data_IF_638169537865
#
_entry.id   IF_638169537865
#
_cell.length_a   1.000
_cell.length_b   1.000
_cell.length_c   1.000
_cell.angle_alpha   90.00
_cell.angle_beta   90.00
_cell.angle_gamma   90.00
#
_symmetry.space_group_name_H-M   'P 1'
#
loop_
_entity.id
_entity.type
_entity.pdbx_description
1 polymer ?
#
# COMPACT_ATOMS: atom_id res chain seq x y z
N UNK A 1 27.70 33.09 -6.12
CA UNK A 1 26.19 32.99 -6.51
C UNK A 1 25.60 31.54 -7.13
N UNK A 2 25.98 31.17 -7.60
CA UNK A 2 26.05 29.69 -8.70
C UNK A 2 25.92 28.98 -7.88
N UNK A 3 27.24 28.14 -7.50
CA UNK A 3 27.60 27.16 -6.64
C UNK A 3 26.76 27.20 -5.47
N UNK A 4 26.32 28.36 -5.00
CA UNK A 4 25.21 28.77 -3.64
C UNK A 4 23.38 27.65 -3.97
N UNK A 5 23.16 28.44 -5.13
CA UNK A 5 21.93 28.41 -5.97
C UNK A 5 22.31 26.39 -6.35
N UNK A 6 22.96 25.95 -7.00
CA UNK A 6 23.42 24.51 -7.10
C UNK A 6 23.03 24.02 -6.09
N UNK A 7 24.15 24.10 -4.95
CA UNK A 7 23.90 23.20 -3.10
C UNK A 7 22.64 22.63 -2.76
N UNK A 8 21.97 24.57 -3.09
CA UNK A 8 20.20 24.38 -2.92
C UNK A 8 19.32 23.40 -3.46
N UNK A 9 19.75 23.00 -4.91
CA UNK A 9 18.99 22.62 -5.91
C UNK A 9 18.94 21.12 -5.59
N UNK A 10 20.59 20.56 -5.16
CA UNK A 10 20.86 19.43 -4.90
C UNK A 10 20.81 19.09 -3.31
N UNK A 11 19.98 19.74 -2.64
CA UNK A 11 20.12 19.29 -1.58
C UNK A 11 18.54 18.37 -0.82
N UNK A 12 18.97 16.75 -0.53
CA UNK A 12 18.20 15.94 -0.52
C UNK A 12 17.44 16.00 0.98
N UNK A 13 17.30 17.29 1.82
CA UNK A 13 16.40 17.27 2.14
C UNK A 13 14.61 18.14 1.56
N UNK A 14 15.10 18.64 0.46
CA UNK A 14 14.10 19.29 -0.70
C UNK A 14 13.31 18.19 -1.41
N UNK A 15 12.07 18.12 -1.29
CA UNK A 15 11.48 17.31 -2.32
C UNK A 15 11.68 17.11 -3.41
N UNK A 16 11.60 16.54 -4.65
CA UNK A 16 12.22 16.16 -6.13
C UNK A 16 11.13 17.09 -6.73
N UNK A 17 10.39 17.67 -6.57
CA UNK A 17 9.49 18.67 -7.10
C UNK A 17 9.71 19.77 -7.01
N UNK A 18 10.19 20.08 -5.85
CA UNK A 18 10.55 21.44 -5.40
C UNK A 18 11.74 21.70 -6.16
N UNK A 19 12.63 20.88 -6.27
CA UNK A 19 14.11 20.62 -6.46
C UNK A 19 13.76 21.09 -8.36
N UNK A 20 13.06 20.14 -8.70
CA UNK A 20 12.55 20.57 -10.42
C UNK A 20 12.44 21.69 -10.82
N UNK A 21 11.14 22.33 -9.79
CA UNK A 21 10.54 23.86 -10.11
C UNK A 21 11.55 24.66 -9.55
N UNK A 22 12.30 24.74 -9.06
CA UNK A 22 13.62 25.52 -8.68
C UNK A 22 14.18 25.58 -9.99
N UNK A 23 14.76 24.60 -10.39
CA UNK A 23 15.64 24.14 -11.50
C UNK A 23 14.97 24.70 -13.00
N UNK A 24 13.51 24.19 -13.40
CA UNK A 24 12.84 24.54 -14.37
C UNK A 24 12.64 26.12 -14.43
N UNK A 25 12.50 26.87 -13.49
CA UNK A 25 12.00 27.72 -13.39
C UNK A 25 13.32 29.02 -13.30
N UNK A 26 14.22 28.98 -12.92
CA UNK A 26 15.57 29.12 -13.02
C UNK A 26 16.36 29.11 -14.85
N UNK A 27 15.75 28.29 -15.14
CA UNK A 27 16.60 28.15 -16.66
C UNK A 27 15.34 28.73 -17.53
N UNK A 28 13.78 28.65 -17.22
CA UNK A 28 12.90 30.05 -18.14
C UNK A 28 13.54 31.27 -17.74
N UNK A 29 14.18 31.86 -16.17
CA UNK A 29 14.49 33.01 -16.50
C UNK A 29 15.99 33.34 -17.02
N UNK A 30 16.69 32.67 -17.11
CA UNK A 30 17.66 32.79 -18.14
C UNK A 30 17.70 32.79 -19.32
N UNK A 31 16.36 31.85 -19.96
CA UNK A 31 16.22 31.85 -21.63
C UNK A 31 15.60 33.58 -21.56
N UNK A 32 14.76 34.36 -20.87
CA UNK A 32 14.20 35.06 -20.67
C UNK A 32 15.45 36.73 -20.30
N UNK A 33 16.77 36.26 -19.73
CA UNK A 33 17.30 37.20 -20.27
C UNK A 33 18.25 37.56 -21.14
N UNK A 34 18.38 35.68 -21.94
CA UNK A 34 18.93 35.41 -23.13
C UNK A 34 18.17 36.67 -24.22
N UNK A 35 16.44 36.53 -24.23
CA UNK A 35 15.80 37.35 -25.18
C UNK A 35 15.78 38.61 -25.25
N UNK A 36 16.21 39.18 -23.90
CA UNK A 36 16.39 40.55 -23.22
C UNK A 36 17.53 41.17 -24.11
N UNK A 37 18.70 40.29 -24.17
CA UNK A 37 20.09 40.81 -24.48
C UNK A 37 19.91 40.75 -25.74
N UNK A 38 19.89 39.53 -26.55
CA UNK A 38 20.08 39.08 -27.57
C UNK A 38 19.00 39.88 -28.84
N UNK A 39 17.63 39.85 -28.15
CA UNK A 39 16.61 40.49 -29.00
C UNK A 39 16.30 42.14 -28.89
N UNK A 40 16.19 42.53 -30.28
CA UNK A 40 16.38 44.18 -30.71
C UNK A 40 14.85 44.39 -31.12
N UNK A 41 14.40 44.52 -29.61
CA UNK A 41 13.01 44.85 -29.27
C UNK A 41 12.88 45.92 -28.34
N UNK A 42 12.84 47.40 -28.69
CA UNK A 42 12.47 48.47 -28.50
C UNK A 42 11.10 48.28 -27.83
N UNK A 43 9.76 47.90 -28.26
CA UNK A 43 8.72 47.54 -27.45
C UNK A 43 8.57 46.38 -26.39
N UNK A 44 9.64 45.55 -26.48
CA UNK A 44 9.53 44.48 -25.14
C UNK A 44 10.54 44.85 -24.08
N UNK A 45 10.98 46.25 -23.93
CA UNK A 45 12.07 46.62 -23.16
C UNK A 45 11.62 46.63 -21.63
N UNK A 46 10.49 47.14 -21.55
CA UNK A 46 9.40 47.11 -20.40
C UNK A 46 9.35 45.66 -19.78
N UNK A 47 8.64 45.01 -21.04
CA UNK A 47 7.89 43.89 -20.49
C UNK A 47 8.48 42.39 -20.02
N UNK A 48 9.97 42.29 -20.70
CA UNK A 48 10.87 41.33 -20.53
C UNK A 48 11.34 41.54 -18.57
N UNK A 49 11.76 42.55 -18.49
CA UNK A 49 12.52 42.66 -17.09
C UNK A 49 11.66 42.71 -16.16
N UNK A 50 10.11 43.13 -16.22
CA UNK A 50 8.97 42.90 -15.57
C UNK A 50 8.08 41.04 -15.58
N UNK A 51 8.56 40.47 -16.56
CA UNK A 51 8.06 39.15 -16.30
C UNK A 51 9.56 38.65 -15.69
N UNK A 52 10.80 38.85 -16.02
CA UNK A 52 11.78 38.42 -14.92
C UNK A 52 11.37 38.31 -13.35
N UNK A 53 11.25 39.94 -12.93
CA UNK A 53 10.92 40.30 -11.67
C UNK A 53 9.80 39.31 -11.16
N UNK A 54 8.79 39.19 -11.50
CA UNK A 54 7.54 38.42 -11.65
C UNK A 54 7.67 37.03 -11.50
N UNK A 55 8.63 36.25 -12.15
CA UNK A 55 8.87 35.43 -11.94
C UNK A 55 9.39 35.15 -10.63
N UNK A 56 10.70 36.06 -10.53
CA UNK A 56 11.75 35.32 -9.41
C UNK A 56 10.54 35.87 -7.88
N UNK A 57 9.69 37.14 -7.98
CA UNK A 57 8.99 37.09 -6.85
C UNK A 57 7.66 35.58 -6.52
N UNK A 58 7.06 35.23 -7.72
CA UNK A 58 6.44 33.69 -7.62
C UNK A 58 7.29 32.93 -7.45
N UNK A 59 8.52 32.80 -7.41
CA UNK A 59 9.25 31.76 -7.29
C UNK A 59 9.18 31.70 -5.86
N UNK A 60 10.34 33.15 -5.57
CA UNK A 60 10.19 33.23 -3.91
C UNK A 60 9.31 33.01 -3.06
N UNK A 61 7.82 33.44 -3.25
CA UNK A 61 6.75 33.04 -2.63
C UNK A 61 6.11 31.74 -2.63
N UNK A 62 6.90 31.08 -3.30
CA UNK A 62 5.83 29.96 -3.48
C UNK A 62 6.53 28.80 -2.53
N UNK A 63 8.32 28.74 -2.74
CA UNK A 63 9.45 28.14 -2.39
C UNK A 63 9.06 28.42 -0.80
N UNK A 64 8.61 29.91 -0.27
CA UNK A 64 8.84 29.93 1.15
C UNK A 64 7.59 30.07 1.45
N UNK A 65 6.74 29.33 0.81
CA UNK A 65 4.40 29.12 1.38
C UNK A 65 4.72 27.59 1.43
N UNK A 66 5.71 27.14 0.75
CA UNK A 66 5.34 25.79 0.35
C UNK A 66 4.49 25.65 -0.31
N UNK A 67 3.84 26.36 -1.17
CA UNK A 67 2.84 26.29 -2.61
C UNK A 67 3.33 26.13 -4.28
N UNK A 68 4.20 25.46 -4.11
CA UNK A 68 4.62 25.02 -5.18
C UNK A 68 4.02 24.92 -6.56
N UNK A 69 2.47 24.40 -6.22
CA UNK A 69 1.73 24.36 -7.33
C UNK A 69 1.20 25.19 -8.00
N UNK A 70 1.27 26.39 -6.99
CA UNK A 70 0.12 27.68 -7.37
C UNK A 70 1.28 28.15 -8.11
N UNK A 71 2.62 28.35 -7.65
CA UNK A 71 3.51 29.00 -8.08
C UNK A 71 3.81 28.37 -9.97
N UNK A 72 4.14 27.21 -9.83
CA UNK A 72 4.24 27.06 -11.30
C UNK A 72 3.47 27.21 -11.93
N UNK A 73 1.91 27.33 -11.51
CA UNK A 73 0.75 27.87 -12.24
C UNK A 73 0.74 29.33 -12.59
N UNK A 74 1.21 29.71 -11.99
CA UNK A 74 1.09 31.23 -12.27
C UNK A 74 2.32 32.12 -13.22
N UNK A 75 3.63 31.23 -13.27
CA UNK A 75 4.35 31.02 -14.15
C UNK A 75 4.22 30.32 -15.62
N UNK A 76 3.15 29.45 -15.50
CA UNK A 76 2.68 29.05 -16.86
C UNK A 76 2.20 30.42 -17.56
N UNK A 77 1.06 30.84 -16.67
CA UNK A 77 0.25 31.77 -17.06
C UNK A 77 0.49 32.87 -17.01
N UNK A 78 1.61 33.06 -17.06
CA UNK A 78 2.78 34.39 -17.26
C UNK A 78 3.13 34.12 -18.72
N UNK A 79 3.92 32.98 -19.01
CA UNK A 79 4.25 32.67 -20.06
C UNK A 79 3.56 32.41 -21.46
N UNK A 80 2.24 32.05 -20.95
CA UNK A 80 0.74 32.13 -21.88
C UNK A 80 0.54 33.37 -22.18
N UNK A 81 0.67 34.64 -21.20
CA UNK A 81 0.67 36.01 -21.71
C UNK A 81 1.87 36.48 -22.51
N UNK A 82 2.85 35.85 -22.26
CA UNK A 82 4.23 37.02 -22.85
C UNK A 82 4.41 36.53 -24.36
N UNK A 83 4.01 35.19 -24.64
CA UNK A 83 4.29 34.28 -25.73
C UNK A 83 3.33 34.83 -27.43
N UNK A 84 2.47 35.35 -26.82
CA UNK A 84 2.27 36.13 -28.32
C UNK A 84 2.32 37.26 -28.36
N UNK A 85 2.80 37.66 -27.54
CA UNK A 85 3.47 38.83 -27.64
C UNK A 85 4.30 39.24 -28.07
N UNK A 86 5.52 38.46 -27.61
CA UNK A 86 6.75 38.05 -28.39
C UNK A 86 6.92 38.00 -29.58
N UNK A 87 6.28 36.46 -29.74
CA UNK A 87 5.81 36.14 -31.43
C UNK A 87 5.09 37.12 -32.39
N UNK A 88 4.23 37.46 -32.29
CA UNK A 88 3.71 39.30 -32.90
C UNK A 88 4.71 40.30 -33.73
N UNK A 89 5.87 40.52 -32.60
CA UNK A 89 6.40 41.63 -32.27
C UNK A 89 8.40 41.44 -32.73
N UNK A 90 8.01 40.17 -32.80
CA UNK A 90 9.48 38.93 -33.10
C UNK A 90 9.17 38.58 -34.54
N UNK A 91 8.42 38.89 -34.92
CA UNK A 91 8.98 38.60 -36.74
C UNK A 91 7.69 37.23 -36.99
N UNK A 92 6.79 37.11 -36.10
CA UNK A 92 5.88 35.76 -35.86
C UNK A 92 6.56 34.50 -36.24
N UNK A 93 6.11 33.72 -37.42
CA UNK A 93 6.38 32.26 -38.07
C UNK A 93 8.02 32.70 -38.44
N UNK A 94 8.59 33.97 -38.90
CA UNK A 94 9.53 33.95 -39.49
C UNK A 94 10.80 34.46 -38.37
N UNK A 95 10.40 34.56 -37.30
CA UNK A 95 11.11 34.85 -36.31
C UNK A 95 11.41 33.54 -35.35
N UNK A 96 11.92 33.68 -34.04
CA UNK A 96 13.04 32.82 -33.49
C UNK A 96 11.98 32.15 -32.69
N UNK A 97 10.90 32.92 -32.20
CA UNK A 97 9.68 33.09 -31.18
C UNK A 97 9.40 31.34 -31.12
N UNK A 98 9.11 30.88 -32.38
CA UNK A 98 8.49 29.69 -32.59
C UNK A 98 9.14 28.60 -31.49
N UNK A 99 9.74 28.28 -31.43
CA UNK A 99 10.84 27.50 -30.99
C UNK A 99 11.26 27.20 -29.39
N UNK A 100 10.62 28.69 -28.88
CA UNK A 100 10.21 29.15 -27.48
C UNK A 100 8.81 28.66 -26.95
N UNK A 101 8.16 27.91 -28.21
CA UNK A 101 6.99 27.72 -27.39
C UNK A 101 7.43 26.15 -26.82
N UNK A 102 8.44 25.42 -27.66
CA UNK A 102 8.74 24.28 -26.76
C UNK A 102 8.92 24.45 -25.57
N UNK A 103 9.68 24.90 -25.22
CA UNK A 103 10.04 25.27 -23.60
C UNK A 103 8.55 25.61 -22.75
N UNK A 104 7.85 26.02 -23.15
CA UNK A 104 6.77 26.38 -22.58
C UNK A 104 5.80 24.51 -22.45
N UNK A 105 6.18 24.11 -23.09
CA UNK A 105 5.50 22.53 -23.60
C UNK A 105 6.38 21.94 -22.22
N UNK A 106 7.46 22.27 -22.21
CA UNK A 106 8.08 21.74 -20.99
C UNK A 106 8.05 22.10 -20.01
N UNK A 107 8.39 22.95 -19.79
CA UNK A 107 7.74 23.75 -18.44
C UNK A 107 6.32 23.06 -18.16
N UNK A 108 5.57 23.24 -18.63
CA UNK A 108 4.39 22.70 -18.36
C UNK A 108 4.44 20.61 -17.76
N UNK A 109 4.94 20.41 -18.63
CA UNK A 109 5.28 19.11 -18.71
C UNK A 109 6.05 18.18 -17.45
N UNK A 110 7.09 19.02 -17.09
CA UNK A 110 7.31 19.03 -15.51
C UNK A 110 7.22 19.30 -14.68
N UNK A 111 6.18 20.50 -14.55
CA UNK A 111 6.12 21.42 -13.14
C UNK A 111 4.67 21.41 -12.95
N UNK A 112 4.03 21.43 -13.44
CA UNK A 112 2.17 20.87 -13.50
C UNK A 112 1.95 19.23 -13.06
N UNK A 113 1.24 19.39 -12.85
CA UNK A 113 0.52 17.88 -11.97
C UNK A 113 -0.86 17.79 -12.03
N UNK A 114 -1.65 16.66 -12.05
CA UNK A 114 -3.15 15.97 -11.64
C UNK A 114 -3.68 16.63 -13.10
N UNK A 115 -4.96 17.12 -12.75
CA UNK A 115 -5.86 17.69 -14.05
C UNK A 115 -5.20 19.00 -14.44
N UNK A 116 -4.43 20.07 -14.02
CA UNK A 116 -4.29 21.21 -14.18
C UNK A 116 -2.71 20.73 -16.19
N UNK A 117 -2.25 19.93 -15.54
CA UNK A 117 -1.29 19.24 -16.65
C UNK A 117 -1.71 19.60 -18.04
N UNK A 118 -2.90 18.44 -18.26
CA UNK A 118 -3.69 18.31 -19.60
C UNK A 118 -4.18 19.75 -19.98
N UNK A 119 -4.94 20.46 -18.94
CA UNK A 119 -5.87 21.62 -19.07
C UNK A 119 -4.49 22.50 -19.95
N UNK A 120 -3.49 23.02 -19.25
CA UNK A 120 -2.80 24.13 -19.51
C UNK A 120 -1.94 23.74 -20.95
N UNK A 121 -1.40 22.28 -20.73
CA UNK A 121 -0.99 21.90 -22.45
C UNK A 121 -2.40 22.10 -23.58
N UNK A 122 -3.27 22.08 -23.28
CA UNK A 122 -4.36 21.77 -24.52
C UNK A 122 -4.21 23.93 -24.43
N UNK A 123 -4.28 24.41 -23.41
CA UNK A 123 -4.15 25.68 -23.48
C UNK A 123 -3.08 26.71 -24.17
N UNK A 124 -1.83 25.54 -24.02
CA UNK A 124 -0.83 26.13 -24.79
C UNK A 124 -0.57 25.76 -26.11
N UNK A 125 -1.11 25.05 -26.96
CA UNK A 125 -1.15 24.02 -27.69
C UNK A 125 -2.76 25.18 -28.90
N UNK A 126 -3.55 25.62 -28.25
CA UNK A 126 -4.50 26.21 -28.82
C UNK A 126 -4.25 27.64 -29.24
N UNK A 127 -3.38 28.03 -28.36
CA UNK A 127 -2.69 29.60 -28.38
C UNK A 127 -1.54 29.55 -29.44
N UNK A 128 -0.58 28.40 -29.41
CA UNK A 128 0.22 28.35 -30.54
C UNK A 128 -0.76 28.22 -31.93
N UNK A 129 -1.50 27.81 -32.23
CA UNK A 129 -2.42 27.62 -33.57
C UNK A 129 -2.70 28.61 -33.78
N UNK A 130 -3.53 29.46 -32.69
CA UNK A 130 -4.28 30.79 -32.42
C UNK A 130 -3.11 31.67 -33.10
N UNK A 131 -2.27 31.72 -33.17
CA UNK A 131 -0.77 32.83 -33.11
C UNK A 131 -0.70 32.47 -34.89
N UNK A 132 -0.38 31.31 -34.94
CA UNK A 132 -0.03 30.73 -36.43
C UNK A 132 -1.10 31.17 -37.47
N UNK A 133 -2.58 30.61 -36.92
CA UNK A 133 -3.69 31.43 -37.64
C UNK A 133 -3.87 32.97 -38.09
N UNK A 134 -3.56 33.66 -36.83
CA UNK A 134 -3.15 35.41 -36.97
C UNK A 134 -2.53 35.69 -37.64
N UNK A 135 -1.45 34.81 -37.79
CA UNK A 135 -0.14 35.44 -38.54
C UNK A 135 -0.19 35.43 -40.02
N UNK A 136 -0.93 33.91 -40.35
CA UNK A 136 -1.21 33.41 -41.72
C UNK A 136 -2.27 34.67 -42.39
N UNK A 137 -3.76 35.07 -41.55
CA UNK A 137 -4.46 35.78 -42.22
C UNK A 137 -4.70 37.22 -42.26
N UNK A 138 -3.36 37.26 -41.09
CA UNK A 138 -3.65 38.87 -40.60
C UNK A 138 -1.38 39.22 -40.61
N UNK A 139 -1.26 39.34 -41.47
CA UNK A 139 -0.09 39.71 -41.91
C UNK A 139 0.64 41.10 -41.30
N UNK A 140 -0.09 41.56 -41.40
CA UNK A 140 -0.05 43.33 -41.30
C UNK A 140 -0.05 43.54 -39.62
N UNK A 141 -0.42 42.44 -38.80
CA UNK A 141 0.16 42.67 -37.01
C UNK A 141 1.38 41.75 -36.89
N UNK A 142 2.01 41.40 -37.22
CA UNK A 142 3.43 40.85 -37.24
C UNK A 142 3.98 42.00 -38.18
N UNK A 143 5.39 42.63 -37.04
CA UNK A 143 6.07 42.89 -37.00
C UNK A 143 7.13 42.44 -38.27
N UNK A 144 7.65 43.15 -39.12
CA UNK A 144 7.98 42.77 -40.64
C UNK A 144 9.48 42.28 -39.82
N UNK A 145 10.23 41.65 -40.11
CA UNK A 145 11.83 40.99 -40.19
C UNK A 145 12.30 41.05 -41.69
N UNK A 146 13.65 41.52 -41.64
CA UNK A 146 14.71 41.05 -43.09
C UNK A 146 14.20 39.51 -42.97
N UNK A 147 14.88 39.28 -44.23
CA UNK A 147 15.22 37.65 -44.62
C UNK A 147 16.49 37.23 -43.85
N UNK A 148 17.41 37.91 -43.61
CA UNK A 148 18.81 37.65 -42.88
C UNK A 148 18.20 37.80 -41.54
N UNK A 149 17.67 38.51 -40.57
CA UNK A 149 17.07 38.99 -39.37
C UNK A 149 16.44 37.51 -39.24
N UNK A 150 15.21 36.98 -39.98
CA UNK A 150 14.79 36.03 -39.57
C UNK A 150 15.45 34.78 -39.18
N UNK A 151 16.28 34.72 -40.53
CA UNK A 151 17.29 33.56 -40.26
C UNK A 151 18.09 33.55 -39.30
N UNK A 152 19.02 34.35 -39.03
CA UNK A 152 19.76 34.77 -37.80
C UNK A 152 18.88 34.82 -36.50
N UNK A 153 17.79 34.76 -36.39
CA UNK A 153 16.87 35.07 -35.15
C UNK A 153 16.55 33.62 -34.55
N UNK A 154 15.86 32.91 -36.26
CA UNK A 154 15.42 31.22 -35.77
C UNK A 154 16.70 30.26 -35.56
N UNK A 155 17.95 30.71 -36.07
CA UNK A 155 18.96 29.85 -35.84
C UNK A 155 19.26 29.66 -34.46
N UNK A 156 19.88 31.39 -33.76
CA UNK A 156 19.87 31.59 -32.71
C UNK A 156 18.82 30.90 -31.73
N UNK A 157 17.90 31.02 -32.18
CA UNK A 157 16.44 30.35 -30.94
C UNK A 157 16.21 28.50 -30.52
N UNK A 158 16.87 28.18 -31.87
CA UNK A 158 17.10 26.85 -32.08
C UNK A 158 18.18 26.27 -30.95
N UNK A 159 19.49 27.11 -31.46
CA UNK A 159 20.72 26.93 -30.79
C UNK A 159 20.46 26.68 -28.98
N UNK A 160 19.35 28.09 -28.86
CA UNK A 160 19.57 28.20 -27.14
C UNK A 160 18.56 27.52 -26.46
N UNK A 161 17.57 27.04 -27.07
CA UNK A 161 16.07 26.53 -26.77
C UNK A 161 17.02 24.45 -26.68
N UNK A 162 17.51 24.29 -27.68
CA UNK A 162 17.87 23.32 -27.47
C UNK A 162 19.30 23.01 -26.43
N UNK A 163 20.33 24.27 -26.24
CA UNK A 163 20.68 23.89 -25.36
C UNK A 163 20.16 23.77 -23.80
N UNK A 164 19.38 24.55 -23.42
CA UNK A 164 18.40 24.61 -22.45
C UNK A 164 18.00 23.84 -22.21
N UNK A 165 17.15 23.06 -23.27
CA UNK A 165 16.51 21.71 -23.32
C UNK A 165 17.06 20.28 -22.86
N UNK A 166 18.52 20.53 -23.74
CA UNK A 166 19.55 19.63 -23.25
C UNK A 166 20.16 19.52 -21.88
N UNK A 167 20.28 20.56 -21.09
CA UNK A 167 21.23 20.89 -19.61
C UNK A 167 19.55 20.43 -19.52
N UNK A 168 18.41 20.96 -19.09
CA UNK A 168 17.30 20.82 -18.32
C UNK A 168 17.15 18.55 -18.59
N UNK A 169 17.25 18.50 -19.49
CA UNK A 169 17.07 17.02 -19.54
C UNK A 169 18.15 16.39 -18.86
N UNK A 170 19.49 16.82 -18.48
CA UNK A 170 20.12 15.73 -18.51
C UNK A 170 19.96 16.26 -16.77
N UNK A 171 20.25 17.23 -16.49
CA UNK A 171 19.62 17.29 -14.63
C UNK A 171 18.38 16.46 -14.12
N UNK A 172 17.60 16.46 -14.92
CA UNK A 172 15.99 15.70 -14.50
C UNK A 172 16.55 14.04 -14.77
N UNK A 173 17.03 13.91 -15.57
CA UNK A 173 17.77 12.31 -15.09
C UNK A 173 18.78 11.95 -14.03
N UNK A 174 19.62 13.06 -14.38
CA UNK A 174 20.59 12.93 -12.76
C UNK A 174 19.69 13.07 -11.28
N UNK A 175 18.81 13.56 -11.54
CA UNK A 175 17.70 13.69 -10.12
C UNK A 175 16.92 12.70 -10.30
N UNK A 176 16.58 12.40 -11.67
CA UNK A 176 16.22 10.47 -11.20
C UNK A 176 16.23 9.61 -10.86
N UNK A 177 17.72 9.56 -11.76
CA UNK A 177 18.38 8.37 -10.76
C UNK A 177 18.78 8.13 -9.16
N UNK A 178 19.11 9.84 -8.93
CA UNK A 178 19.38 9.77 -7.21
C UNK A 178 18.34 9.32 -6.45
N UNK A 179 16.87 9.43 -6.67
CA UNK A 179 15.77 9.19 -6.29
C UNK A 179 15.46 7.36 -6.32
N UNK A 180 15.66 7.15 -7.50
CA UNK A 180 15.58 5.59 -7.76
C UNK A 180 16.39 5.01 -6.59
N UNK A 181 17.95 5.34 -6.51
CA UNK A 181 18.98 4.56 -5.73
C UNK A 181 18.59 4.41 -4.24
N UNK A 182 17.98 5.72 -3.87
CA UNK A 182 18.01 6.24 -2.77
C UNK A 182 16.48 5.20 -2.17
N UNK A 183 15.38 5.13 -3.16
CA UNK A 183 14.05 3.99 -3.09
C UNK A 183 14.54 2.32 -2.91
N UNK A 184 15.59 2.06 -3.98
CA UNK A 184 16.49 0.98 -3.79
C UNK A 184 16.77 0.59 -2.61
N UNK A 185 17.37 1.29 -2.05
CA UNK A 185 18.24 1.56 -0.58
C UNK A 185 17.44 1.06 0.60
N UNK A 186 16.56 2.17 0.38
CA UNK A 186 15.10 1.91 1.47
C UNK A 186 14.43 0.30 1.12
N UNK A 187 14.40 -0.05 0.07
CA UNK A 187 13.89 -1.23 -0.24
C UNK A 187 14.18 -2.28 0.51
N UNK A 188 15.55 -2.54 0.07
CA UNK A 188 16.77 -3.56 0.60
C UNK A 188 16.77 -3.34 2.45
N UNK A 189 16.60 -2.43 2.83
CA UNK A 189 16.66 -1.90 4.38
C UNK A 189 15.56 -2.59 5.32
N UNK A 190 14.50 -2.05 4.47
CA UNK A 190 12.86 -2.97 4.88
C UNK A 190 13.25 -4.30 4.92
N UNK A 191 13.46 -4.79 3.55
CA UNK A 191 13.49 -6.85 3.22
C UNK A 191 14.68 -7.17 4.03
N UNK A 192 15.64 -6.38 4.80
CA UNK A 192 16.65 -6.81 5.77
C UNK A 192 16.22 -7.02 7.24
N UNK A 193 15.45 -5.58 7.35
CA UNK A 193 14.84 -5.88 9.05
C UNK A 193 13.44 -7.10 8.74
N UNK A 194 12.50 -6.78 7.79
CA UNK A 194 11.89 -8.35 7.41
C UNK A 194 12.24 -9.81 7.83
N UNK A 195 13.43 -9.64 7.17
CA UNK A 195 14.35 -10.75 7.45
C UNK A 195 14.45 -11.47 8.60
N UNK A 196 15.04 -10.24 9.01
CA UNK A 196 15.58 -10.30 10.53
C UNK A 196 14.68 -10.77 11.48
N UNK A 197 13.44 -9.77 11.66
CA UNK A 197 12.67 -10.47 12.58
C UNK A 197 11.78 -11.57 12.20
N UNK A 198 12.11 -12.10 11.11
CA UNK A 198 11.49 -13.38 11.28
C UNK A 198 12.19 -14.21 11.39
N UNK A 199 13.70 -14.19 11.14
CA UNK A 199 14.75 -15.11 11.68
C UNK A 199 14.30 -15.31 13.17
N UNK A 200 14.33 -14.24 13.94
CA UNK A 200 14.37 -13.87 15.22
C UNK A 200 13.21 -14.25 16.01
N UNK A 201 12.03 -14.00 15.29
CA UNK A 201 10.60 -15.20 15.59
C UNK A 201 10.56 -16.91 15.91
N UNK A 202 11.53 -17.46 14.81
CA UNK A 202 11.70 -18.84 14.08
C UNK A 202 12.28 -19.03 15.68
N UNK A 203 13.84 -18.17 15.73
CA UNK A 203 14.88 -19.37 16.72
C UNK A 203 14.06 -18.87 18.00
N UNK A 204 13.64 -17.65 18.48
CA UNK A 204 13.06 -17.80 19.83
C UNK A 204 11.82 -18.81 20.25
N UNK A 205 10.99 -19.37 19.27
CA UNK A 205 9.74 -20.41 19.02
C UNK A 205 10.58 -21.68 19.47
N UNK A 206 11.88 -22.02 19.27
CA UNK A 206 12.49 -22.95 18.54
C UNK A 206 13.24 -22.95 20.58
N UNK A 207 13.76 -21.92 20.95
CA UNK A 207 14.29 -21.89 21.90
C UNK A 207 13.40 -21.91 23.48
N UNK A 208 12.06 -21.55 23.08
CA UNK A 208 11.12 -21.33 24.24
C UNK A 208 10.30 -22.81 24.04
N UNK A 209 10.10 -23.50 22.96
CA UNK A 209 9.67 -24.91 22.95
C UNK A 209 10.14 -25.69 23.76
N UNK A 210 11.62 -25.85 23.54
CA UNK A 210 12.50 -26.87 24.32
C UNK A 210 12.33 -26.92 25.58
N UNK A 211 11.80 -25.29 26.51
CA UNK A 211 12.04 -25.73 28.12
C UNK A 211 10.56 -25.81 28.58
N UNK A 212 9.79 -25.56 27.57
CA UNK A 212 8.09 -25.61 27.81
C UNK A 212 7.98 -27.27 27.69
N UNK A 213 8.84 -28.29 26.73
CA UNK A 213 7.92 -29.27 26.43
C UNK A 213 8.71 -30.24 27.75
N UNK A 214 9.71 -29.76 28.18
CA UNK A 214 10.76 -29.85 29.25
C UNK A 214 9.96 -30.18 30.61
N UNK A 215 8.73 -29.18 30.88
CA UNK A 215 8.05 -28.47 31.61
C UNK A 215 6.60 -29.46 31.58
N UNK A 216 6.47 -29.75 30.35
CA UNK A 216 5.31 -30.54 30.43
C UNK A 216 5.46 -31.95 30.25
N UNK A 217 6.92 -32.30 30.16
CA UNK A 217 7.41 -33.80 30.11
C UNK A 217 7.42 -34.49 31.66
N UNK A 218 7.64 -33.29 32.53
CA UNK A 218 8.30 -33.71 34.21
C UNK A 218 7.18 -33.79 34.37
N UNK A 219 6.22 -32.28 34.09
CA UNK A 219 4.83 -32.71 35.22
C UNK A 219 3.96 -33.63 34.94
N UNK A 220 4.10 -34.20 33.51
CA UNK A 220 3.40 -35.54 33.29
C UNK A 220 4.03 -36.89 34.21
N UNK A 221 5.06 -36.83 34.48
CA UNK A 221 6.16 -37.63 35.23
C UNK A 221 5.43 -37.24 36.61
N UNK A 222 5.06 -36.25 37.04
CA UNK A 222 5.01 -36.16 38.37
C UNK A 222 2.99 -36.39 38.44
N UNK A 223 2.47 -36.44 37.29
CA UNK A 223 0.67 -37.06 37.86
C UNK A 223 0.79 -38.31 37.55
N UNK A 224 1.72 -38.88 37.19
CA UNK A 224 1.76 -40.51 36.95
C UNK A 224 1.98 -41.32 38.49
N UNK A 225 2.78 -40.42 39.63
CA UNK A 225 3.25 -40.95 40.90
C UNK A 225 2.15 -40.71 41.90
N UNK A 226 2.41 -41.76 43.20
CA UNK A 226 1.21 -41.53 43.94
C UNK A 226 1.60 -39.80 44.86
N UNK A 227 0.77 -38.97 44.53
CA UNK A 227 0.65 -37.66 44.84
C UNK A 227 -0.60 -37.41 45.70
N UNK A 228 -0.41 -36.07 46.40
CA UNK A 228 -1.93 -36.11 47.13
C UNK A 228 -2.55 -34.74 46.06
N UNK A 229 -3.63 -34.96 46.28
CA UNK A 229 -5.01 -34.18 45.36
C UNK A 229 -4.63 -32.91 45.23
N UNK A 230 -4.26 -32.65 46.25
CA UNK A 230 -3.33 -30.49 46.07
C UNK A 230 -2.24 -30.83 44.83
N UNK A 231 -1.32 -31.69 45.46
CA UNK A 231 -0.17 -31.52 44.18
C UNK A 231 -0.54 -31.80 42.95
N UNK A 232 -1.82 -32.90 42.37
CA UNK A 232 -2.13 -33.50 41.39
C UNK A 232 -2.90 -31.86 40.90
N UNK A 233 -3.74 -31.46 41.51
CA UNK A 233 -4.34 -29.93 41.31
C UNK A 233 -3.72 -29.17 40.38
N UNK A 234 -2.57 -28.45 41.47
CA UNK A 234 -1.23 -27.42 40.68
C UNK A 234 -0.74 -28.14 39.58
N UNK A 235 -0.18 -29.67 39.75
CA UNK A 235 0.36 -30.24 38.11
C UNK A 235 -0.62 -29.94 37.44
N UNK A 236 -1.75 -30.05 37.31
CA UNK A 236 -2.82 -29.73 35.88
C UNK A 236 -2.48 -28.36 35.73
N UNK A 237 -2.72 -27.78 36.84
CA UNK A 237 -2.76 -26.10 36.36
C UNK A 237 -1.50 -25.50 35.28
N UNK A 238 -0.30 -26.45 36.14
CA UNK A 238 1.11 -26.51 35.43
C UNK A 238 0.98 -26.73 34.21
N UNK A 239 0.52 -28.00 33.41
CA UNK A 239 -0.08 -28.31 32.44
C UNK A 239 -0.94 -27.50 31.33
N UNK A 240 -1.51 -27.41 31.65
CA UNK A 240 -2.47 -25.93 31.12
C UNK A 240 -1.83 -24.97 30.82
N UNK A 241 -1.54 -24.29 31.67
CA UNK A 241 -0.42 -23.11 31.36
C UNK A 241 0.38 -23.61 30.69
N UNK A 242 1.23 -24.30 30.39
CA UNK A 242 2.13 -24.92 29.65
C UNK A 242 1.85 -24.92 28.06
N UNK A 243 0.46 -25.72 28.41
CA UNK A 243 0.36 -25.81 26.91
C UNK A 243 -0.59 -24.79 26.01
N UNK A 244 -1.04 -23.61 27.08
CA UNK A 244 -1.52 -22.86 26.57
C UNK A 244 -0.32 -21.60 26.06
N UNK A 245 0.97 -21.65 26.65
CA UNK A 245 2.02 -20.84 26.22
C UNK A 245 2.60 -21.39 25.02
N UNK A 246 2.36 -22.88 24.59
CA UNK A 246 2.88 -23.13 23.52
C UNK A 246 2.13 -23.06 22.44
N UNK A 247 0.82 -23.12 22.81
CA UNK A 247 -0.06 -22.32 21.41
C UNK A 247 -0.64 -21.43 21.44
N UNK A 248 0.23 -20.36 22.25
CA UNK A 248 0.41 -18.71 22.14
C UNK A 248 1.79 -18.55 21.02
N UNK A 249 3.06 -19.50 21.22
CA UNK A 249 3.89 -19.14 20.67
C UNK A 249 3.27 -19.81 18.92
N UNK A 250 3.12 -21.00 19.03
CA UNK A 250 2.65 -21.22 17.88
C UNK A 250 1.70 -20.40 16.86
N UNK A 251 0.70 -19.79 17.51
CA UNK A 251 -0.08 -18.84 17.00
C UNK A 251 0.86 -17.54 16.20
N UNK A 252 1.69 -17.30 17.25
CA UNK A 252 2.58 -15.81 16.88
C UNK A 252 3.38 -16.14 15.47
N UNK A 253 4.08 -17.51 15.92
CA UNK A 253 4.63 -17.80 14.39
C UNK A 253 4.05 -18.15 13.31
N UNK A 254 3.07 -18.34 13.20
CA UNK A 254 2.08 -18.59 12.36
C UNK A 254 1.72 -17.52 11.34
N UNK A 255 1.52 -16.33 12.53
CA UNK A 255 1.30 -15.13 12.22
C UNK A 255 1.93 -14.54 11.45
N UNK A 256 3.46 -14.62 11.64
CA UNK A 256 4.59 -13.98 11.15
C UNK A 256 4.91 -14.40 10.15
N UNK A 257 4.51 -15.86 9.72
CA UNK A 257 4.92 -16.80 8.47
C UNK A 257 3.44 -15.97 7.44
N UNK A 258 2.61 -15.91 7.86
CA UNK A 258 1.43 -15.39 7.15
C UNK A 258 1.75 -13.93 6.58
N UNK A 259 1.98 -13.02 7.82
CA UNK A 259 2.73 -11.48 7.07
C UNK A 259 3.70 -11.33 6.22
N UNK A 260 4.71 -12.35 6.45
CA UNK A 260 5.89 -12.16 5.48
C UNK A 260 5.58 -13.15 4.22
N UNK A 261 4.19 -13.37 4.32
CA UNK A 261 4.33 -14.52 2.44
C UNK A 261 5.20 -15.66 2.54
N UNK A 262 5.26 -16.17 3.95
CA UNK A 262 6.22 -17.56 4.09
C UNK A 262 5.76 -18.27 4.00
N UNK A 263 3.93 -18.53 4.17
CA UNK A 263 2.82 -19.45 4.69
C UNK A 263 2.80 -20.14 3.49
N UNK A 264 2.93 -21.42 3.21
CA UNK A 264 2.92 -22.03 2.27
C UNK A 264 1.59 -23.03 2.24
N UNK A 265 0.30 -23.00 1.40
CA UNK A 265 -0.48 -23.92 1.40
C UNK A 265 0.02 -25.14 0.55
N UNK A 266 -0.05 -26.04 1.23
CA UNK A 266 0.61 -27.62 0.77
C UNK A 266 -0.82 -28.34 0.44
N UNK A 267 -1.16 -28.44 -0.96
CA UNK A 267 -2.46 -29.22 -1.67
C UNK A 267 -2.13 -31.20 -1.49
N UNK A 268 -2.73 -31.58 -1.09
CA UNK A 268 -2.30 -33.19 -0.85
C UNK A 268 -3.56 -33.37 -1.16
N UNK A 269 -3.84 -34.94 -1.34
CA UNK A 269 -5.08 -35.39 -1.30
C UNK A 269 -5.31 -36.21 0.12
N UNK A 270 -6.07 -36.27 1.01
CA UNK A 270 -6.96 -36.46 1.95
C UNK A 270 -8.41 -37.34 1.94
N UNK A 271 -8.72 -37.73 2.70
CA UNK A 271 -9.22 -38.89 2.93
C UNK A 271 -11.17 -37.69 3.95
N UNK A 272 -11.92 -37.23 3.14
CA UNK A 272 -12.89 -36.54 3.84
C UNK A 272 -13.38 -37.33 5.69
N UNK A 273 -12.88 -38.47 5.34
CA UNK A 273 -13.73 -39.00 6.40
C UNK A 273 -12.72 -39.27 7.69
N UNK A 274 -11.82 -39.71 7.52
CA UNK A 274 -10.43 -39.39 8.79
C UNK A 274 -10.34 -38.07 9.42
N UNK A 275 -10.48 -36.84 8.36
CA UNK A 275 -10.61 -35.66 8.63
C UNK A 275 -11.90 -35.44 9.49
N UNK A 276 -12.66 -35.69 9.54
CA UNK A 276 -13.67 -35.53 9.97
C UNK A 276 -13.91 -36.06 11.27
N UNK A 277 -13.51 -37.62 11.19
CA UNK A 277 -13.34 -38.17 12.45
C UNK A 277 -12.50 -37.80 13.64
N UNK A 278 -11.12 -37.42 13.08
CA UNK A 278 -9.83 -36.42 13.64
C UNK A 278 -11.22 -35.36 14.84
N UNK A 279 -11.14 -34.42 14.07
CA UNK A 279 -11.90 -33.89 14.71
C UNK A 279 -13.10 -33.93 15.67
N UNK A 280 -13.80 -34.73 15.31
CA UNK A 280 -15.17 -34.66 16.19
C UNK A 280 -14.09 -35.70 17.21
N UNK A 281 -13.68 -36.61 16.95
CA UNK A 281 -12.94 -36.69 18.54
C UNK A 281 -12.52 -35.70 19.32
N UNK A 282 -11.41 -35.17 18.55
CA UNK A 282 -11.19 -34.15 20.00
C UNK A 282 -12.19 -33.02 20.22
N UNK A 283 -12.97 -32.56 19.70
CA UNK A 283 -14.27 -31.58 20.04
C UNK A 283 -15.34 -32.25 20.93
N UNK A 284 -15.67 -33.67 20.96
CA UNK A 284 -16.75 -34.54 21.30
C UNK A 284 -16.23 -34.16 22.79
N UNK A 285 -15.14 -34.77 23.16
CA UNK A 285 -14.45 -34.91 24.43
C UNK A 285 -14.51 -33.91 25.42
N UNK A 286 -14.39 -32.42 24.50
CA UNK A 286 -14.17 -31.33 25.28
C UNK A 286 -16.11 -30.70 25.53
N UNK A 287 -16.68 -30.87 24.20
CA UNK A 287 -18.14 -30.67 24.42
C UNK A 287 -18.56 -31.81 25.59
N UNK A 288 -18.25 -33.01 25.66
CA UNK A 288 -18.96 -33.60 27.17
C UNK A 288 -18.64 -33.60 28.54
N UNK A 289 -17.28 -33.12 28.53
CA UNK A 289 -17.25 -32.37 29.52
C UNK A 289 -17.20 -31.21 30.28
N UNK A 290 -18.05 -30.85 29.88
CA UNK A 290 -19.03 -29.30 29.87
C UNK A 290 -20.22 -29.54 29.80
N UNK A 291 -20.90 -30.50 29.22
CA UNK A 291 -22.30 -30.92 28.90
C UNK A 291 -22.95 -30.38 27.83
N UNK A 292 -22.54 -30.16 27.19
CA UNK A 292 -22.94 -29.78 25.92
C UNK A 292 -23.18 -30.65 24.78
N UNK A 293 -23.96 -30.53 23.80
CA UNK A 293 -24.09 -31.30 22.68
C UNK A 293 -23.36 -31.03 21.45
N UNK A 294 -23.06 -32.23 21.14
CA UNK A 294 -21.97 -31.76 19.95
C UNK A 294 -22.66 -32.76 18.33
N UNK A 295 -23.14 -31.56 17.74
CA UNK A 295 -23.93 -32.14 16.23
C UNK A 295 -22.56 -32.04 14.92
N UNK A 296 -22.66 -33.33 14.07
CA UNK A 296 -22.26 -33.27 13.02
C UNK A 296 -23.28 -33.24 11.79
N UNK A 297 -22.86 -32.61 10.94
CA UNK A 297 -24.14 -32.85 9.88
C UNK A 297 -23.19 -32.69 8.44
N UNK A 298 -22.83 -34.13 7.70
CA UNK A 298 -22.00 -33.92 6.38
C UNK A 298 -22.86 -34.28 5.20
N UNK A 299 -23.14 -33.33 4.13
CA UNK A 299 -23.50 -33.85 3.38
C UNK A 299 -23.09 -34.73 2.80
N UNK A 300 -24.05 -35.90 2.23
CA UNK A 300 -23.58 -37.30 1.55
C UNK A 300 -23.34 -36.97 0.59
N UNK A 301 -23.37 -35.73 -0.08
CA UNK A 301 -22.52 -35.73 -1.62
C UNK A 301 -20.92 -35.16 -2.06
N UNK A 302 -20.72 -35.33 -0.50
CA UNK A 302 -19.32 -34.92 -0.44
C UNK A 302 -18.27 -36.18 -0.91
N UNK A 303 -17.28 -35.62 -2.00
CA UNK A 303 -16.20 -36.58 -1.92
C UNK A 303 -15.91 -37.09 -1.50
N UNK A 304 -15.22 -38.63 -0.94
CA UNK A 304 -14.58 -39.18 -0.03
C UNK A 304 -13.04 -39.01 0.26
N UNK A 305 -12.60 -38.40 -1.28
CA UNK A 305 -11.14 -37.88 -1.15
C UNK A 305 -11.26 -36.48 -2.02
N UNK A 306 -10.74 -35.41 -1.15
CA UNK A 306 -10.34 -34.23 -1.70
C UNK A 306 -8.91 -33.73 -2.06
N UNK A 307 -8.76 -32.97 -2.71
CA UNK A 307 -7.40 -32.40 -2.61
C UNK A 307 -7.26 -30.71 -1.97
N UNK A 308 -6.82 -30.79 -1.07
CA UNK A 308 -6.41 -29.38 -0.66
C UNK A 308 -5.25 -29.22 0.52
N UNK A 309 -4.90 -28.28 1.82
CA UNK A 309 -4.37 -28.28 2.54
C UNK A 309 -5.26 -29.08 3.75
N UNK A 310 -5.02 -29.86 4.03
CA UNK A 310 -6.01 -30.53 5.03
C UNK A 310 -5.30 -30.34 7.05
N UNK A 311 -3.70 -29.93 6.81
CA UNK A 311 -3.27 -29.33 8.15
C UNK A 311 -4.13 -28.21 8.38
N UNK A 312 -4.19 -27.08 7.74
CA UNK A 312 -4.89 -25.70 7.52
C UNK A 312 -6.10 -25.95 7.64
N UNK A 313 -6.85 -26.74 6.80
CA UNK A 313 -8.35 -26.82 7.15
C UNK A 313 -8.88 -27.33 8.68
N UNK A 314 -8.10 -28.52 9.00
CA UNK A 314 -8.12 -28.78 10.27
C UNK A 314 -7.68 -28.03 11.84
N UNK A 315 -6.76 -27.02 11.29
CA UNK A 315 -6.36 -26.07 11.93
C UNK A 315 -7.38 -25.17 12.31
N UNK A 316 -8.24 -24.49 10.70
CA UNK A 316 -9.50 -23.74 10.46
C UNK A 316 -10.64 -24.45 11.92
N UNK A 317 -10.84 -25.50 11.34
CA UNK A 317 -12.01 -25.94 12.06
C UNK A 317 -11.66 -26.01 13.96
N UNK A 318 -10.78 -26.62 14.20
CA UNK A 318 -10.02 -26.61 15.56
C UNK A 318 -10.16 -25.42 16.40
N UNK A 319 -10.05 -24.54 15.56
CA UNK A 319 -9.99 -23.13 16.21
C UNK A 319 -11.63 -22.81 16.35
N UNK A 320 -12.20 -22.63 15.35
CA UNK A 320 -13.62 -22.36 15.58
C UNK A 320 -14.35 -22.75 16.26
N UNK A 321 -14.40 -24.31 16.24
CA UNK A 321 -14.82 -25.64 17.15
C UNK A 321 -14.68 -25.41 19.01
N UNK A 322 -13.24 -25.28 18.88
CA UNK A 322 -12.77 -24.35 20.13
C UNK A 322 -13.44 -23.66 21.06
N UNK A 323 -13.74 -22.30 19.92
CA UNK A 323 -14.21 -21.13 20.57
C UNK A 323 -15.34 -21.41 20.88
N UNK A 324 -16.75 -22.29 19.83
CA UNK A 324 -17.55 -22.82 20.12
C UNK A 324 -18.22 -23.71 21.43
N UNK A 325 -17.30 -24.31 21.97
CA UNK A 325 -17.43 -25.29 23.00
C UNK A 325 -16.93 -23.43 24.19
N UNK A 326 -15.86 -23.35 23.93
CA UNK A 326 -15.44 -22.04 25.00
C UNK A 326 -16.18 -21.25 25.30
N UNK A 327 -16.81 -20.66 24.44
CA UNK A 327 -18.21 -19.27 24.69
C UNK A 327 -19.71 -20.39 25.02
N UNK A 328 -19.87 -21.33 24.62
CA UNK A 328 -21.08 -21.86 25.53
C UNK A 328 -20.99 -22.60 26.38
N UNK A 329 -22.22 -22.12 27.45
CA UNK A 329 -22.00 -22.85 28.82
C UNK A 329 -22.97 -23.77 28.64
N UNK A 330 -23.95 -23.84 28.12
CA UNK A 330 -25.42 -24.88 28.00
C UNK A 330 -25.92 -24.74 26.66
N UNK A 331 -26.40 -25.63 26.02
CA UNK A 331 -26.89 -26.34 24.45
C UNK A 331 -25.77 -27.04 23.79
N UNK A 332 -25.84 -26.73 22.19
CA UNK A 332 -24.99 -27.39 21.59
C UNK A 332 -24.21 -26.75 20.84
N UNK A 333 -23.01 -27.62 20.18
CA UNK A 333 -21.87 -26.85 19.07
C UNK A 333 -22.48 -27.70 17.71
N UNK A 334 -22.54 -27.09 17.02
CA UNK A 334 -22.86 -28.30 15.67
C UNK A 334 -21.42 -27.53 14.77
N UNK A 335 -20.98 -28.64 14.09
CA UNK A 335 -20.69 -28.40 12.84
C UNK A 335 -21.19 -28.78 11.65
N UNK A 336 -21.57 -28.28 10.24
CA UNK A 336 -22.50 -28.56 9.52
C UNK A 336 -21.24 -28.47 8.20
N UNK A 337 -21.09 -29.09 7.49
CA UNK A 337 -20.69 -29.59 5.95
C UNK A 337 -21.11 -29.35 4.84
N UNK A 338 -21.32 -28.42 3.64
CA UNK A 338 -22.20 -29.04 2.79
C UNK A 338 -21.47 -29.01 1.61
N UNK A 339 -21.72 -29.25 0.41
CA UNK A 339 -20.45 -29.42 -0.77
C UNK A 339 -21.58 -29.09 -2.03
N UNK A 340 -20.77 -28.21 -3.25
CA UNK A 340 -21.43 -28.35 -4.23
C UNK A 340 -20.39 -28.20 -5.62
N UNK A 341 -20.79 -28.97 -6.57
CA UNK A 341 -19.84 -29.51 -7.72
C UNK A 341 -20.13 -28.22 -8.52
N UNK A 342 -19.13 -27.66 -8.62
CA UNK A 342 -18.14 -26.18 -9.89
C UNK A 342 -17.97 -26.38 -10.96
N UNK A 343 -17.78 -27.92 -11.25
CA UNK A 343 -17.15 -28.21 -12.23
C UNK A 343 -17.66 -29.68 -12.67
N UNK A 344 -16.09 -30.52 -13.73
CA UNK A 344 -15.92 -31.68 -13.85
C UNK A 344 -14.90 -32.55 -12.53
N UNK A 345 -14.12 -31.74 -11.66
CA UNK A 345 -13.33 -31.70 -10.75
C UNK A 345 -13.17 -30.83 -9.75
N UNK A 346 -13.93 -29.68 -9.32
CA UNK A 346 -13.79 -28.94 -8.61
C UNK A 346 -15.09 -29.26 -7.89
N UNK A 347 -15.07 -29.10 -6.73
CA UNK A 347 -16.27 -28.80 -5.62
C UNK A 347 -16.37 -27.40 -4.53
N UNK A 348 -16.84 -26.64 -4.23
CA UNK A 348 -17.02 -25.60 -3.72
C UNK A 348 -17.75 -26.25 -2.29
N UNK A 349 -16.85 -26.55 -1.06
CA UNK A 349 -17.14 -26.53 0.68
C UNK A 349 -17.47 -26.07 1.45
N UNK A 350 -18.75 -25.82 1.80
CA UNK A 350 -18.55 -24.75 3.23
C UNK A 350 -18.45 -25.32 3.93
N UNK A 351 -18.24 -24.75 5.18
CA UNK A 351 -17.74 -25.34 6.68
C UNK A 351 -18.54 -24.38 7.71
N UNK A 352 -19.62 -24.93 7.94
CA UNK A 352 -20.75 -23.83 9.43
C UNK A 352 -20.56 -24.51 10.73
N UNK A 353 -19.85 -23.52 11.30
CA UNK A 353 -19.70 -23.79 13.13
C UNK A 353 -20.30 -22.94 13.36
N UNK A 354 -21.62 -23.25 14.19
CA UNK A 354 -22.76 -23.19 15.01
C UNK A 354 -22.81 -23.29 16.76
N UNK A 355 -23.21 -22.64 16.98
CA UNK A 355 -22.91 -22.31 18.64
C UNK A 355 -24.15 -21.28 19.59
N UNK A 356 -25.17 -22.39 20.35
CA UNK A 356 -26.10 -21.55 21.71
C UNK A 356 -25.18 -20.52 22.29
N UNK A 357 -24.15 -20.15 22.07
CA UNK A 357 -23.51 -19.65 23.61
C UNK A 357 -23.72 -18.01 23.64
N UNK A 358 -22.96 -17.09 24.29
CA UNK A 358 -23.12 -15.81 24.28
C UNK A 358 -23.70 -15.08 23.24
N UNK A 359 -23.23 -15.48 22.01
CA UNK A 359 -23.31 -14.83 21.02
C UNK A 359 -21.89 -13.31 20.83
N UNK A 360 -21.97 -12.30 19.68
CA UNK A 360 -21.11 -11.62 19.84
C UNK A 360 -22.07 -10.43 19.85
N UNK A 361 -21.98 -8.84 20.58
CA UNK A 361 -22.65 -7.92 20.34
C UNK A 361 -22.46 -7.14 18.51
N UNK A 362 -23.36 -6.54 18.21
CA UNK A 362 -23.44 -6.14 16.77
C UNK A 362 -22.11 -4.93 16.61
N UNK A 363 -21.75 -4.21 17.76
CA UNK A 363 -20.85 -3.58 17.76
C UNK A 363 -19.13 -3.98 17.28
N UNK A 364 -19.35 -5.14 18.10
CA UNK A 364 -18.03 -5.73 18.16
C UNK A 364 -17.88 -6.70 16.74
N UNK A 365 -18.66 -7.11 16.32
CA UNK A 365 -18.83 -7.90 14.60
C UNK A 365 -17.19 -7.61 13.86
N UNK A 366 -17.59 -6.42 13.65
CA UNK A 366 -16.12 -6.02 12.00
C UNK A 366 -15.11 -6.01 13.24
N UNK A 367 -14.83 -6.59 14.53
CA UNK A 367 -12.95 -6.30 15.14
C UNK A 367 -13.07 -8.05 15.50
N UNK A 368 -14.06 -8.83 15.76
CA UNK A 368 -13.40 -10.22 16.00
C UNK A 368 -12.50 -11.05 15.41
N UNK A 369 -12.08 -10.50 14.20
CA UNK A 369 -11.07 -10.94 13.51
C UNK A 369 -9.38 -10.25 13.41
N UNK A 370 -9.73 -9.42 14.50
CA UNK A 370 -8.20 -8.29 14.99
C UNK A 370 -7.80 -9.18 15.83
N UNK A 371 -6.63 -9.33 15.17
CA UNK A 371 -4.95 -9.87 15.78
C UNK A 371 -5.15 -9.17 17.37
N UNK A 372 -4.77 -9.72 18.62
CA UNK A 372 -4.82 -9.82 19.76
C UNK A 372 -6.06 -9.05 20.48
N UNK A 373 -7.47 -9.18 19.86
CA UNK A 373 -7.99 -8.38 20.32
C UNK A 373 -8.93 -9.11 20.68
N UNK A 374 -10.02 -9.05 22.04
CA UNK A 374 -10.99 -9.73 23.26
C UNK A 374 -12.00 -9.14 23.28
N UNK A 375 -12.98 -9.47 23.53
CA UNK A 375 -14.22 -9.22 23.07
C UNK A 375 -14.62 -9.18 24.53
N UNK A 376 -15.22 -8.01 25.25
CA UNK A 376 -15.81 -7.84 26.44
C UNK A 376 -14.61 -8.83 27.84
N UNK A 377 -13.43 -8.07 27.56
CA UNK A 377 -12.28 -8.61 28.11
C UNK A 377 -12.61 -8.47 30.01
N UNK A 378 -13.36 -7.29 30.37
CA UNK A 378 -14.36 -7.41 32.11
C UNK A 378 -14.71 -8.74 32.61
N UNK A 379 -15.70 -8.94 31.39
CA UNK A 379 -16.02 -10.20 31.44
C UNK A 379 -15.98 -11.71 31.25
N UNK A 380 -15.10 -11.52 30.53
CA UNK A 380 -14.42 -12.63 30.10
C UNK A 380 -13.16 -13.22 30.48
N UNK A 381 -12.90 -12.40 31.52
CA UNK A 381 -11.73 -12.73 32.42
C UNK A 381 -11.23 -14.17 32.63
N UNK A 382 -12.45 -14.76 32.96
CA UNK A 382 -11.83 -16.46 33.34
C UNK A 382 -12.31 -17.35 31.93
N UNK A 383 -11.92 -16.95 31.09
CA UNK A 383 -12.07 -17.62 29.68
C UNK A 383 -10.72 -17.23 29.10
N UNK A 384 -10.04 -18.22 28.98
CA UNK A 384 -9.11 -18.01 28.50
C UNK A 384 -8.58 -17.98 27.00
N UNK A 385 -7.26 -17.08 26.46
CA UNK A 385 -7.64 -17.10 25.48
C UNK A 385 -6.37 -16.19 24.63
N UNK A 386 -5.85 -16.68 24.02
CA UNK A 386 -4.55 -15.30 23.37
C UNK A 386 -4.96 -14.14 22.48
N UNK A 387 -6.58 -14.09 21.64
CA UNK A 387 -7.09 -13.23 20.82
C UNK A 387 -6.58 -13.20 19.44
N UNK A 388 -5.94 -14.34 19.08
CA UNK A 388 -4.96 -14.73 17.71
C UNK A 388 -6.21 -15.91 17.05
N UNK A 389 -6.51 -16.70 17.75
CA UNK A 389 -7.07 -17.87 16.58
C UNK A 389 -7.97 -17.27 15.65
N UNK A 390 -9.53 -16.13 15.61
CA UNK A 390 -10.16 -15.94 14.89
C UNK A 390 -9.21 -15.24 13.46
N UNK A 391 -7.88 -14.67 13.90
CA UNK A 391 -7.12 -13.56 12.90
C UNK A 391 -6.41 -14.55 11.89
N UNK A 392 -5.80 -15.29 12.86
CA UNK A 392 -5.51 -16.66 11.87
C UNK A 392 -6.32 -17.75 11.21
N UNK A 393 -7.35 -17.68 11.79
CA UNK A 393 -8.72 -18.09 10.47
C UNK A 393 -8.70 -17.26 9.41
N UNK A 394 -9.33 -16.24 9.56
CA UNK A 394 -9.27 -15.62 8.83
C UNK A 394 -8.13 -15.36 7.58
N UNK A 395 -7.03 -15.06 8.11
CA UNK A 395 -5.71 -15.69 6.95
C UNK A 395 -5.54 -16.56 6.13
N UNK A 396 -5.86 -18.10 7.39
CA UNK A 396 -5.74 -19.03 6.49
C UNK A 396 -6.53 -19.53 5.20
N UNK A 397 -7.70 -18.96 5.73
CA UNK A 397 -8.75 -19.01 4.63
C UNK A 397 -8.74 -18.67 3.41
N UNK A 398 -8.57 -17.22 3.60
CA UNK A 398 -7.84 -16.23 2.65
C UNK A 398 -6.84 -16.54 1.64
N UNK A 399 -5.73 -17.44 2.42
CA UNK A 399 -4.61 -18.04 1.85
C UNK A 399 -4.72 -19.14 1.14
N UNK A 400 -6.15 -20.15 1.40
CA UNK A 400 -6.19 -20.92 1.00
C UNK A 400 -7.76 -20.65 -0.06
N UNK A 401 -7.73 -19.14 -0.98
CA UNK A 401 -8.65 -18.43 -1.49
C UNK A 401 -10.11 -18.79 -1.17
N UNK A 402 -10.63 -18.74 0.25
CA UNK A 402 -11.56 -18.64 0.96
C UNK A 402 -12.05 -17.30 1.24
N UNK A 403 -13.25 -17.65 2.04
CA UNK A 403 -13.94 -16.30 2.54
C UNK A 403 -14.62 -16.93 3.83
N UNK A 404 -14.49 -16.48 4.96
CA UNK A 404 -14.92 -16.37 6.41
C UNK A 404 -15.95 -15.47 6.45
N UNK A 405 -17.37 -15.54 6.53
CA UNK A 405 -18.11 -14.32 7.48
C UNK A 405 -18.53 -15.23 8.94
N UNK A 406 -19.59 -14.12 9.41
CA UNK A 406 -20.05 -14.60 10.74
C UNK A 406 -21.36 -13.92 10.75
N UNK A 407 -22.52 -14.84 11.51
CA UNK A 407 -23.47 -14.59 11.77
C UNK A 407 -23.41 -14.49 13.28
N UNK A 408 -24.44 -13.68 14.13
CA UNK A 408 -24.19 -13.69 15.55
C UNK A 408 -25.17 -12.60 16.30
N UNK A 409 -25.80 -13.57 17.42
CA UNK A 409 -26.69 -12.53 18.09
C UNK A 409 -26.35 -12.46 19.30
N UNK A 410 -26.12 -11.73 19.76
CA UNK A 410 -25.78 -11.31 21.60
C UNK A 410 -26.63 -12.34 22.35
N UNK A 411 -26.72 -13.39 23.19
CA UNK A 411 -27.03 -14.61 24.32
C UNK A 411 -28.16 -15.17 22.98
N UNK A 412 -27.52 -15.56 21.76
CA UNK A 412 -28.45 -16.24 21.01
C UNK A 412 -27.60 -16.97 20.19
N UNK A 413 -26.18 -16.86 20.31
CA UNK A 413 -25.02 -17.67 19.65
C UNK A 413 -24.54 -17.08 18.65
N UNK A 414 -23.40 -17.63 17.89
CA UNK A 414 -23.03 -17.05 16.47
C UNK A 414 -23.00 -18.78 15.47
N UNK A 415 -22.49 -18.24 14.24
CA UNK A 415 -22.47 -19.16 13.19
C UNK A 415 -21.44 -18.82 12.32
N UNK A 416 -20.20 -19.22 12.26
CA UNK A 416 -19.18 -18.76 11.38
C UNK A 416 -19.56 -19.62 10.17
N UNK A 417 -19.40 -19.43 9.07
CA UNK A 417 -18.82 -19.61 7.86
C UNK A 417 -17.92 -19.53 6.74
#
# INVERSE_FOLDING_TARGET
MIKKWLEIIFDHKISLRERMFRLVTGISMVALVFILILGRFTANLIILPASLLYMYMVAKVSIQKECINTGATATVVLLLLLFPMVFFTGGGIYGGVPEWFVLCFIYISITLEGRRKPVFFALCTVETLVCYYIAYFHPELVLPNTTAQAYFDSARSVIVAGFLTGVLLLFQNHLYEEEKKLTIEQKKEIEELNQAENHFFSSMSHEIRTPINTIIGLNEMILRGEISEEVAENARNIQGASKMLLTLINDILDLSKIKSGKMEIVNVSYETGELFSEIVNMIWIKAREKGLEFKLQVDPSIPSMLCGDEVRIKQVLINLLNNAVKYTKEGSVTLAVRCERVGVNRVRVWYSVEDTGQGVKKENIPYIFDAFRRVDEKKNRHIEGTGLGLSIVKQLVELMGGEISVNSVYMNGSTFL
#
